data_IF_906766656486
#
_entry.id   IF_906766656486
#
_cell.length_a   1.000
_cell.length_b   1.000
_cell.length_c   1.000
_cell.angle_alpha   90.00
_cell.angle_beta   90.00
_cell.angle_gamma   90.00
#
_symmetry.space_group_name_H-M   'P 1'
#
loop_
_entity.id
_entity.type
_entity.pdbx_description
1 polymer ?
#
# COMPACT_ATOMS: atom_id res chain seq x y z
N UNK A 1 -36.30 -58.57 10.96
CA UNK A 1 -35.99 -57.28 11.50
C UNK A 1 -34.41 -57.38 10.36
N UNK A 2 -35.06 -56.39 9.97
CA UNK A 2 -33.67 -55.67 9.16
C UNK A 2 -32.79 -54.99 9.55
N UNK A 3 -31.66 -55.10 9.50
CA UNK A 3 -30.49 -54.17 10.44
C UNK A 3 -30.16 -52.83 9.52
N UNK A 4 -30.20 -52.07 10.14
CA UNK A 4 -29.90 -50.73 9.40
C UNK A 4 -28.00 -50.38 9.38
N UNK A 5 -27.61 -50.80 8.07
CA UNK A 5 -26.31 -50.17 8.14
C UNK A 5 -25.68 -48.99 8.42
N UNK A 6 -25.50 -48.49 9.39
CA UNK A 6 -24.80 -47.28 9.24
C UNK A 6 -23.52 -47.13 9.16
N UNK A 7 -22.73 -46.96 7.88
CA UNK A 7 -21.95 -46.52 7.39
C UNK A 7 -21.31 -44.51 8.08
N UNK A 8 -20.24 -44.74 8.37
CA UNK A 8 -19.94 -43.29 8.53
C UNK A 8 -19.63 -42.92 7.97
N UNK A 9 -20.78 -41.86 7.30
CA UNK A 9 -20.25 -40.65 6.29
C UNK A 9 -18.77 -40.28 6.34
N UNK A 10 -17.63 -40.30 5.52
CA UNK A 10 -16.51 -39.18 5.72
C UNK A 10 -16.16 -37.94 6.17
N UNK A 11 -15.68 -37.87 7.12
CA UNK A 11 -15.57 -36.53 7.78
C UNK A 11 -14.60 -35.41 6.39
N UNK A 12 -15.67 -34.71 6.11
CA UNK A 12 -14.75 -33.39 5.31
C UNK A 12 -13.75 -32.64 5.99
N UNK A 13 -12.51 -32.81 5.77
CA UNK A 13 -11.52 -32.09 6.45
C UNK A 13 -11.90 -30.82 7.21
N UNK A 14 -12.31 -29.97 7.98
CA UNK A 14 -12.61 -28.80 8.50
C UNK A 14 -11.69 -27.86 8.51
N UNK A 15 -11.23 -27.66 7.17
CA UNK A 15 -10.46 -26.57 7.03
C UNK A 15 -10.87 -25.26 7.92
N UNK A 16 -9.83 -24.59 8.70
CA UNK A 16 -10.32 -23.25 9.24
C UNK A 16 -10.30 -22.67 8.45
N UNK A 17 -11.59 -21.62 7.94
CA UNK A 17 -11.70 -20.45 6.96
C UNK A 17 -10.69 -19.31 7.55
N UNK A 18 -9.98 -19.09 6.89
CA UNK A 18 -9.00 -18.16 7.18
C UNK A 18 -9.78 -16.74 7.27
N UNK A 19 -9.90 -15.80 7.94
CA UNK A 19 -10.89 -14.38 7.86
C UNK A 19 -10.48 -13.42 6.96
N UNK A 20 -9.61 -14.42 5.93
CA UNK A 20 -9.79 -13.54 4.59
C UNK A 20 -10.22 -14.22 4.05
N UNK A 21 -10.59 -15.53 3.33
CA UNK A 21 -11.66 -15.84 2.74
C UNK A 21 -12.71 -15.59 3.22
N UNK A 22 -12.78 -15.58 4.45
CA UNK A 22 -14.60 -15.21 4.80
C UNK A 22 -14.89 -13.51 4.19
N UNK A 23 -14.21 -13.15 3.93
CA UNK A 23 -14.08 -11.52 3.30
C UNK A 23 -13.61 -11.81 1.71
N UNK A 24 -13.34 -12.86 1.29
CA UNK A 24 -12.88 -12.80 0.13
C UNK A 24 -14.06 -13.70 -1.08
N UNK A 25 -15.18 -13.96 -0.39
CA UNK A 25 -16.71 -14.82 -1.01
C UNK A 25 -16.65 -14.07 -2.64
N UNK A 26 -16.69 -15.01 -3.28
CA UNK A 26 -17.09 -14.87 -4.62
C UNK A 26 -18.42 -13.73 -4.89
N UNK A 27 -17.89 -12.27 -5.42
CA UNK A 27 -18.83 -11.31 -5.81
C UNK A 27 -17.72 -10.15 -6.31
N UNK A 28 -17.82 -9.67 -7.51
CA UNK A 28 -16.93 -8.85 -8.61
C UNK A 28 -16.94 -7.98 -8.21
N UNK A 29 -17.34 -7.37 -7.48
CA UNK A 29 -17.22 -6.41 -6.95
C UNK A 29 -16.06 -5.77 -5.71
N UNK A 30 -14.99 -5.77 -6.58
CA UNK A 30 -13.34 -5.09 -6.03
C UNK A 30 -13.91 -3.99 -5.25
N UNK A 31 -14.45 -3.96 -4.13
CA UNK A 31 -14.31 -2.78 -3.48
C UNK A 31 -13.24 -2.18 -2.91
N UNK A 32 -12.26 -1.41 -3.63
CA UNK A 32 -11.16 -0.66 -2.63
C UNK A 32 -11.10 -1.18 -1.38
N UNK A 33 -12.38 -0.31 -0.41
CA UNK A 33 -12.33 -0.56 0.69
C UNK A 33 -12.17 -2.11 1.63
N UNK A 34 -12.81 -2.56 0.50
CA UNK A 34 -12.48 -3.90 1.05
C UNK A 34 -11.25 -4.86 1.30
N UNK A 35 -10.66 -4.28 0.17
CA UNK A 35 -9.27 -4.92 -0.22
C UNK A 35 -8.41 -4.54 0.75
N UNK A 36 -8.64 -2.93 1.34
CA UNK A 36 -7.76 -1.73 2.10
C UNK A 36 -7.70 -2.70 3.29
N UNK A 37 -9.58 -2.93 3.43
CA UNK A 37 -9.01 -3.82 5.18
C UNK A 37 -8.74 -5.38 4.67
N UNK A 38 -8.76 -5.85 4.14
CA UNK A 38 -7.87 -6.99 4.07
C UNK A 38 -6.27 -7.02 4.24
N UNK A 39 -5.78 -5.73 3.22
CA UNK A 39 -4.20 -5.36 3.54
C UNK A 39 -3.84 -5.06 5.23
N UNK A 40 -4.82 -4.27 5.73
CA UNK A 40 -5.02 -3.54 6.97
C UNK A 40 -4.63 -4.82 8.23
N UNK A 41 -5.89 -6.15 7.39
CA UNK A 41 -5.81 -7.34 8.66
C UNK A 41 -4.60 -7.67 8.21
N UNK A 42 -3.61 -8.20 7.18
CA UNK A 42 -2.69 -9.15 6.81
C UNK A 42 -1.64 -8.16 7.69
N UNK A 43 -1.83 -6.73 7.65
CA UNK A 43 -0.33 -6.17 8.41
C UNK A 43 -0.48 -6.42 9.97
N UNK A 44 -1.74 -6.28 10.57
CA UNK A 44 -1.58 -6.84 11.92
C UNK A 44 -1.38 -8.32 11.90
N UNK A 45 -1.43 -8.93 11.41
CA UNK A 45 -1.04 -10.52 11.49
C UNK A 45 0.25 -10.68 10.91
N UNK A 46 1.07 -9.91 10.50
CA UNK A 46 2.61 -9.99 9.88
C UNK A 46 2.20 -10.50 9.05
N UNK A 47 1.90 -10.65 8.21
CA UNK A 47 1.63 -11.38 6.64
C UNK A 47 2.02 -10.33 5.50
N UNK A 48 3.10 -9.13 5.92
CA UNK A 48 3.40 -8.39 4.50
C UNK A 48 3.39 -8.65 3.20
N UNK A 49 3.36 -9.99 2.71
CA UNK A 49 3.82 -10.15 1.40
C UNK A 49 2.06 -10.43 0.98
N UNK A 50 0.77 -10.63 1.47
CA UNK A 50 -0.35 -10.73 1.11
C UNK A 50 -0.97 -8.94 1.35
N UNK A 51 -0.43 -8.40 2.48
CA UNK A 51 -0.77 -6.75 2.48
C UNK A 51 -0.64 -6.08 1.60
N UNK A 52 1.03 -5.95 0.76
CA UNK A 52 1.31 -5.72 -0.19
C UNK A 52 0.28 -5.86 -1.09
N UNK A 53 -0.22 -7.18 -1.34
CA UNK A 53 -0.78 -7.79 -2.78
C UNK A 53 -2.36 -7.07 -2.65
N UNK A 54 -2.85 -6.95 -1.03
CA UNK A 54 -4.78 -6.85 -1.55
C UNK A 54 -4.29 -4.54 -1.70
N UNK A 55 -3.08 -4.29 -0.94
CA UNK A 55 -2.89 -3.52 -1.25
C UNK A 55 -2.95 -2.40 -2.42
N UNK A 56 -1.94 -3.26 -3.23
CA UNK A 56 -1.55 -2.50 -4.47
C UNK A 56 -3.18 -3.26 -5.55
N UNK A 57 -3.85 -3.85 -5.46
CA UNK A 57 -5.37 -4.25 -5.86
C UNK A 57 -6.09 -3.16 -5.13
N UNK A 58 -6.47 -2.72 -3.92
CA UNK A 58 -6.67 -1.73 -3.79
C UNK A 58 -6.75 -0.22 -3.89
N UNK A 59 -5.27 0.35 -4.22
CA UNK A 59 -4.91 1.46 -5.12
C UNK A 59 -4.90 1.03 -6.67
N UNK A 60 -5.28 0.26 -7.19
CA UNK A 60 -5.83 -0.28 -8.51
C UNK A 60 -6.93 -0.10 -8.99
N UNK A 61 -8.01 -0.37 -7.85
CA UNK A 61 -9.10 -0.32 -7.82
C UNK A 61 -9.90 1.08 -8.16
N UNK A 62 -9.41 2.04 -6.80
CA UNK A 62 -9.24 3.25 -7.29
C UNK A 62 -8.00 3.83 -7.00
N UNK A 63 -7.41 4.54 -7.74
CA UNK A 63 -5.99 5.40 -7.71
C UNK A 63 -6.04 6.66 -7.03
N UNK A 64 -7.49 7.26 -7.24
CA UNK A 64 -7.41 8.58 -6.25
C UNK A 64 -7.69 8.56 -4.92
N UNK A 65 -8.01 7.15 -4.16
CA UNK A 65 -8.44 7.05 -2.86
C UNK A 65 -6.77 7.33 -2.26
N UNK A 66 -6.65 8.56 -1.25
CA UNK A 66 -5.96 8.49 -0.39
C UNK A 66 -5.64 7.28 0.14
N UNK A 67 -6.90 6.64 1.19
CA UNK A 67 -6.38 6.05 2.10
C UNK A 67 -5.94 4.02 1.41
N UNK A 68 -6.24 4.33 -0.04
CA UNK A 68 -5.84 2.97 -1.03
C UNK A 68 -4.10 2.94 -0.93
N UNK A 69 -3.84 4.74 -1.00
CA UNK A 69 -2.44 4.81 -1.14
C UNK A 69 -1.73 4.44 -0.06
N UNK A 70 -2.03 5.32 0.80
CA UNK A 70 -1.47 5.27 2.40
C UNK A 70 -1.51 3.79 2.88
N UNK A 71 -2.18 3.21 2.50
CA UNK A 71 -2.67 1.59 3.04
C UNK A 71 -1.60 0.81 2.10
N UNK A 72 -0.92 1.30 0.81
CA UNK A 72 -0.33 0.66 -0.11
C UNK A 72 1.20 0.90 0.60
N UNK A 73 1.84 2.21 1.20
CA UNK A 73 2.82 2.77 1.44
C UNK A 73 3.22 2.61 2.48
N UNK A 74 2.04 2.30 3.48
CA UNK A 74 2.23 1.13 4.91
C UNK A 74 2.86 -0.12 4.71
N UNK A 75 2.13 -0.36 3.90
CA UNK A 75 1.98 -1.94 3.43
C UNK A 75 3.79 -2.31 3.29
N UNK A 76 4.24 -1.43 2.28
CA UNK A 76 5.60 -1.48 1.66
C UNK A 76 6.39 -0.77 2.38
N UNK A 77 6.13 0.11 3.32
CA UNK A 77 7.37 0.66 4.60
C UNK A 77 7.28 -0.17 5.14
N UNK A 78 6.59 -1.22 5.50
CA UNK A 78 6.55 -2.39 7.05
C UNK A 78 7.66 -3.60 6.41
N UNK A 79 7.77 -3.66 5.02
CA UNK A 79 9.01 -4.52 4.22
C UNK A 79 9.74 -3.93 4.26
N UNK A 80 9.84 -2.77 4.17
CA UNK A 80 11.30 -1.70 4.28
C UNK A 80 12.26 -1.85 5.41
N UNK A 81 11.21 -1.78 6.54
CA UNK A 81 11.65 -2.45 7.89
C UNK A 81 11.73 -3.83 8.25
N UNK A 82 11.15 -4.57 8.03
CA UNK A 82 11.54 -5.81 8.34
C UNK A 82 12.88 -6.27 7.18
N UNK A 83 13.23 -6.16 6.00
CA UNK A 83 14.21 -6.28 5.27
C UNK A 83 15.12 -5.43 5.43
N UNK A 84 14.77 -4.22 6.26
CA UNK A 84 16.06 -3.31 6.21
C UNK A 84 16.10 -2.62 5.04
N UNK A 85 16.36 -1.09 4.98
CA UNK A 85 16.50 -0.29 3.89
C UNK A 85 17.62 -0.51 2.73
N UNK A 86 18.85 -0.80 3.63
CA UNK A 86 19.92 -1.12 2.86
C UNK A 86 19.72 -2.67 1.48
N UNK A 87 19.35 -3.61 2.39
CA UNK A 87 18.78 -4.90 1.23
C UNK A 87 17.45 -5.09 0.76
N UNK A 88 16.40 -4.34 1.58
CA UNK A 88 15.34 -4.33 0.31
C UNK A 88 15.50 -4.00 -1.30
N UNK A 89 14.30 -4.33 -2.42
CA UNK A 89 14.62 -4.03 -3.52
C UNK A 89 14.40 -2.65 -3.92
N UNK A 90 15.71 -2.25 -4.82
CA UNK A 90 15.17 -0.58 -5.44
C UNK A 90 14.03 -0.29 -5.71
N UNK A 91 12.98 -1.46 -6.63
CA UNK A 91 11.33 -1.23 -7.04
C UNK A 91 11.20 -0.83 -5.77
N UNK A 92 11.06 -1.41 -4.65
CA UNK A 92 10.10 -1.79 -3.62
C UNK A 92 10.10 -0.64 -2.69
N UNK A 93 11.72 0.24 -2.39
CA UNK A 93 12.06 1.11 -2.28
C UNK A 93 11.14 2.55 -2.45
N UNK A 94 11.75 2.38 -4.14
CA UNK A 94 11.00 3.83 -4.86
C UNK A 94 9.42 3.55 -4.50
N UNK A 95 9.05 2.44 -5.01
CA UNK A 95 7.61 2.48 -4.76
C UNK A 95 7.26 3.40 -3.61
N UNK A 96 7.48 2.60 -2.48
CA UNK A 96 7.41 3.25 -1.13
C UNK A 96 7.28 4.36 -1.03
N UNK A 97 8.44 5.02 -1.58
CA UNK A 97 8.52 6.55 -1.07
C UNK A 97 7.87 7.58 -1.95
N UNK A 98 7.48 6.68 -3.38
CA UNK A 98 6.43 7.78 -4.23
C UNK A 98 5.38 7.59 -3.63
N UNK A 99 4.65 6.36 -3.50
CA UNK A 99 3.40 6.64 -2.69
C UNK A 99 3.08 7.67 -1.56
N UNK A 100 4.38 8.09 -1.04
CA UNK A 100 4.20 8.80 0.39
C UNK A 100 4.79 9.91 -0.06
N UNK A 101 5.06 10.35 -1.30
CA UNK A 101 5.15 11.48 -1.71
C UNK A 101 3.94 11.87 -2.32
N UNK A 102 2.57 11.05 -2.58
CA UNK A 102 2.29 11.72 -3.29
C UNK A 102 1.03 11.80 -2.10
N UNK A 103 0.85 11.06 -1.17
CA UNK A 103 -0.19 11.29 0.07
C UNK A 103 0.83 12.92 0.58
N UNK A 104 1.93 13.01 0.94
CA UNK A 104 2.09 14.30 1.53
C UNK A 104 1.73 15.97 0.55
N UNK A 105 2.19 15.24 -0.65
CA UNK A 105 1.51 16.61 -1.60
C UNK A 105 0.10 16.95 -1.83
N UNK A 106 -0.78 16.00 -1.87
CA UNK A 106 -2.12 15.76 -2.59
C UNK A 106 -2.92 17.10 -1.48
N UNK A 107 -2.77 17.26 -0.31
CA UNK A 107 -3.09 18.49 0.78
C UNK A 107 -2.18 19.83 -0.01
N UNK A 108 -0.77 19.56 -0.27
CA UNK A 108 0.18 20.53 -0.34
C UNK A 108 -0.06 21.09 -2.34
N UNK A 109 -1.32 20.75 -2.78
CA UNK A 109 -1.50 20.64 -4.25
C UNK A 109 -2.77 20.65 -4.64
N UNK A 110 -3.71 20.77 -3.58
CA UNK A 110 -4.91 21.36 -3.96
C UNK A 110 -5.67 22.36 -3.25
N UNK A 111 -4.86 22.62 -2.19
CA UNK A 111 -4.95 24.33 -1.65
C UNK A 111 -4.01 24.58 -0.78
N UNK A 112 -2.59 25.08 -2.05
CA UNK A 112 -1.76 25.55 -1.75
C UNK A 112 -2.42 27.21 -1.95
N UNK A 113 -3.60 27.91 -2.13
CA UNK A 113 -4.35 28.95 -1.82
C UNK A 113 -3.85 29.19 -0.60
N UNK A 114 -3.73 28.58 0.45
CA UNK A 114 -3.35 29.06 1.97
C UNK A 114 -2.19 30.39 2.19
N UNK A 115 -1.26 30.66 0.75
CA UNK A 115 -0.24 31.65 0.78
C UNK A 115 -0.52 33.07 2.14
N UNK A 116 -0.10 32.60 3.81
CA UNK A 116 -0.69 34.20 4.37
C UNK A 116 -1.67 33.43 5.13
N UNK A 117 -2.30 32.31 6.14
CA UNK A 117 -2.25 32.17 7.04
C UNK A 117 -3.92 32.53 7.70
N UNK A 118 -5.10 33.00 6.49
CA UNK A 118 -6.20 33.11 6.57
C UNK A 118 -7.16 32.08 6.08
N UNK A 119 -7.06 31.09 7.38
CA UNK A 119 -8.33 29.84 7.40
C UNK A 119 -9.51 30.64 7.29
N UNK A 120 -10.50 30.29 6.19
CA UNK A 120 -11.80 30.52 5.77
C UNK A 120 -12.66 29.66 7.41
N UNK A 121 -13.23 30.10 8.23
CA UNK A 121 -13.90 29.27 9.38
C UNK A 121 -14.89 28.85 9.13
N UNK A 122 -14.89 27.34 8.71
CA UNK A 122 -16.50 26.79 8.30
C UNK A 122 -16.04 25.49 6.81
N UNK A 123 -14.63 25.45 6.94
CA UNK A 123 -14.49 23.64 5.95
C UNK A 123 -13.54 22.91 6.91
N UNK A 124 -14.91 22.34 7.96
CA UNK A 124 -14.90 21.41 8.08
C UNK A 124 -14.27 19.41 7.80
N UNK A 125 -13.04 19.82 6.62
CA UNK A 125 -12.44 18.77 6.09
C UNK A 125 -10.68 18.32 7.01
N UNK A 126 -10.90 19.37 7.63
CA UNK A 126 -9.03 19.52 7.90
C UNK A 126 -8.01 18.58 8.93
N UNK A 127 -8.90 17.72 9.50
CA UNK A 127 -8.59 16.93 10.76
C UNK A 127 -8.09 15.95 10.11
N UNK A 128 -8.51 14.91 10.00
CA UNK A 128 -8.39 13.80 9.18
C UNK A 128 -7.09 14.00 8.25
N UNK A 129 -7.01 14.85 7.44
CA UNK A 129 -5.73 15.05 6.56
C UNK A 129 -4.47 15.62 6.82
N UNK A 130 -4.71 16.56 7.88
CA UNK A 130 -3.60 16.71 8.67
C UNK A 130 -2.45 15.93 9.01
N UNK A 131 -3.53 14.28 9.99
CA UNK A 131 -2.66 13.32 10.63
C UNK A 131 -1.58 12.19 9.57
N UNK A 132 -2.47 12.24 8.05
CA UNK A 132 -2.16 11.38 6.94
C UNK A 132 -0.86 12.24 6.33
N UNK A 133 -0.68 13.60 6.36
CA UNK A 133 0.65 14.33 6.18
C UNK A 133 1.50 14.26 6.98
N UNK A 134 1.03 14.63 8.31
CA UNK A 134 2.26 14.19 8.85
C UNK A 134 3.22 13.07 9.17
N UNK A 135 1.97 11.88 9.16
CA UNK A 135 2.93 10.67 8.93
C UNK A 135 3.70 10.32 7.38
N UNK A 136 3.40 11.13 6.65
CA UNK A 136 4.01 10.97 5.29
C UNK A 136 5.50 11.60 5.26
N UNK A 137 5.59 12.53 6.18
CA UNK A 137 6.22 13.55 6.09
C UNK A 137 7.14 12.67 7.18
N UNK A 138 6.90 12.29 8.44
CA UNK A 138 7.50 10.96 9.22
C UNK A 138 8.37 9.99 8.57
N UNK A 139 7.83 9.45 7.38
CA UNK A 139 8.11 8.60 6.66
C UNK A 139 8.80 8.89 6.05
N UNK A 140 8.51 9.77 4.86
CA UNK A 140 9.40 10.27 4.04
C UNK A 140 10.91 10.57 4.32
N UNK A 141 11.01 11.90 5.92
CA UNK A 141 12.53 11.68 6.40
C UNK A 141 13.37 10.77 7.43
N UNK A 142 12.32 9.32 7.64
CA UNK A 142 12.77 7.92 8.38
C UNK A 142 13.57 7.55 6.62
N UNK A 143 12.96 7.27 5.08
CA UNK A 143 13.29 6.37 4.58
C UNK A 143 14.45 6.87 3.92
N UNK A 144 14.79 8.70 3.56
CA UNK A 144 15.78 8.89 2.86
C UNK A 144 16.66 10.30 3.32
N UNK A 145 16.31 10.33 4.91
CA UNK A 145 16.70 11.57 5.69
C UNK A 145 16.43 12.38 5.28
N UNK A 146 15.38 13.13 4.34
CA UNK A 146 14.81 14.57 4.24
C UNK A 146 13.80 14.62 3.91
N UNK A 147 12.99 15.78 4.03
CA UNK A 147 11.80 15.98 3.52
C UNK A 147 11.98 16.84 2.26
N UNK A 148 10.80 16.99 1.13
CA UNK A 148 10.62 18.24 -0.40
C UNK A 148 10.35 18.99 0.07
N UNK A 149 11.47 20.40 -0.33
CA UNK A 149 11.64 21.67 -0.03
C UNK A 149 10.50 22.00 -0.64
N UNK A 150 9.54 23.15 -0.19
CA UNK A 150 8.84 23.59 -0.40
C UNK A 150 8.54 23.97 -2.41
N UNK A 151 10.04 24.71 -2.84
CA UNK A 151 10.06 24.88 -4.46
C UNK A 151 10.90 23.71 -5.01
N UNK A 152 10.91 22.42 -4.46
CA UNK A 152 11.73 21.27 -5.21
C UNK A 152 10.45 20.75 -5.66
N UNK A 153 10.67 20.38 -6.75
CA UNK A 153 9.89 19.69 -7.72
C UNK A 153 9.50 18.19 -7.34
N UNK A 154 8.32 17.43 -7.37
CA UNK A 154 8.50 15.82 -6.89
C UNK A 154 9.64 15.17 -7.70
N UNK A 155 9.95 15.55 -9.44
CA UNK A 155 10.67 15.05 -9.85
C UNK A 155 12.08 15.45 -9.41
N UNK A 156 12.33 16.05 -8.99
CA UNK A 156 13.77 16.77 -8.75
C UNK A 156 14.07 16.31 -7.09
N UNK A 157 13.11 15.94 -6.29
CA UNK A 157 13.17 15.54 -5.22
C UNK A 157 13.59 14.21 -5.77
N UNK A 158 12.58 13.16 -6.08
CA UNK A 158 12.56 12.07 -6.40
C UNK A 158 13.93 11.33 -6.98
N UNK A 159 14.41 12.21 -7.97
CA UNK A 159 16.15 11.92 -8.72
C UNK A 159 17.23 11.83 -7.99
N UNK A 160 17.09 12.50 -6.12
CA UNK A 160 18.20 12.82 -5.33
C UNK A 160 18.30 11.57 -4.30
N UNK A 161 16.65 11.05 -4.08
CA UNK A 161 16.42 9.53 -3.52
C UNK A 161 15.84 8.75 -3.65
N UNK A 162 16.12 8.69 -4.82
CA UNK A 162 15.54 6.79 -5.63
C UNK A 162 16.83 6.32 -5.67
N UNK A 163 16.82 4.73 -5.24
CA UNK A 163 17.62 4.27 -5.55
C UNK A 163 18.01 3.51 -7.03
N UNK A 164 19.11 2.92 -7.74
CA UNK A 164 19.16 2.80 -9.17
C UNK A 164 18.53 1.45 -9.27
N UNK A 165 17.72 1.51 -10.23
CA UNK A 165 17.28 -0.03 -10.41
C UNK A 165 18.05 -0.46 -11.62
N UNK A 166 19.03 -1.49 -10.92
CA UNK A 166 19.85 -2.43 -12.15
C UNK A 166 18.84 -2.70 -13.38
N UNK A 167 19.01 -2.41 -14.53
CA UNK A 167 18.82 -2.74 -15.44
C UNK A 167 19.13 -4.18 -16.40
N UNK A 168 18.11 -4.80 -16.37
CA UNK A 168 18.20 -6.13 -16.71
C UNK A 168 18.20 -6.21 -17.87
N UNK A 169 19.75 -6.72 -18.38
CA UNK A 169 19.91 -6.75 -19.78
C UNK A 169 19.10 -7.84 -20.21
N UNK A 170 18.01 -8.13 -20.37
CA UNK A 170 17.58 -9.68 -21.13
C UNK A 170 18.33 -10.11 -22.52
N UNK A 171 19.16 -11.03 -22.36
CA UNK A 171 19.81 -11.54 -23.38
C UNK A 171 18.63 -12.55 -24.19
N UNK A 172 18.15 -11.62 -25.38
CA UNK A 172 17.65 -12.55 -26.36
C UNK A 172 17.99 -13.84 -27.34
N UNK A 173 17.60 -14.93 -26.42
CA UNK A 173 18.21 -16.43 -27.17
C UNK A 173 16.98 -17.02 -28.30
N UNK A 174 17.93 -16.31 -29.66
CA UNK A 174 17.10 -16.32 -30.56
C UNK A 174 17.15 -17.96 -30.91
N UNK A 175 15.74 -18.41 -30.54
CA UNK A 175 15.67 -19.84 -30.61
C UNK A 175 15.97 -19.93 -32.39
N UNK A 176 17.14 -21.11 -32.62
CA UNK A 176 17.51 -21.71 -34.06
C UNK A 176 16.09 -22.65 -33.93
N UNK A 177 15.61 -23.06 -35.38
CA UNK A 177 14.40 -23.47 -35.92
C UNK A 177 15.10 -25.15 -35.38
#
# INVERSE_FOLDING_TARGET
MQALDCTPAASEEYKPVSTYNALGRKGEDKNARMLLLQSQLALKNKNIKEAIKFARAASKADPDDLDARVGLAEALYSKVEDEGKDKVAPGVFNECLTNWLIVYRNIAGEEATSYKGMTVPGASRFFADEDRVLKAKYRIEDLCGRTPKFWESNKRFLKKVLKPVSRIEGQVINGSK
#
